data_IF_868061928684
#
_entry.id   IF_868061928684
#
_cell.length_a   1.000
_cell.length_b   1.000
_cell.length_c   1.000
_cell.angle_alpha   90.00
_cell.angle_beta   90.00
_cell.angle_gamma   90.00
#
_symmetry.space_group_name_H-M   'P 1'
#
loop_
_entity.id
_entity.type
_entity.pdbx_description
1 polymer ?
#
# COMPACT_ATOMS: atom_id res chain seq x y z
N UNK A 1 7.58 -18.34 -11.19
CA UNK A 1 7.41 -17.20 -11.13
C UNK A 1 7.14 -16.55 -9.79
N UNK A 2 7.82 -14.59 -9.80
CA UNK A 2 7.67 -14.65 -8.48
C UNK A 2 5.79 -14.58 -7.63
N UNK A 3 5.53 -14.73 -6.57
CA UNK A 3 4.24 -14.23 -6.11
C UNK A 3 4.21 -13.21 -5.79
N UNK A 4 3.49 -12.59 -6.49
CA UNK A 4 3.06 -11.09 -6.13
C UNK A 4 1.84 -11.02 -5.04
N UNK A 5 2.50 -10.23 -3.92
CA UNK A 5 1.39 -10.00 -2.82
C UNK A 5 0.49 -9.09 -3.26
N UNK A 6 -0.47 -9.46 -2.97
CA UNK A 6 -1.75 -8.51 -2.96
C UNK A 6 -1.83 -7.75 -1.73
N UNK A 7 -2.03 -6.39 -1.46
CA UNK A 7 -2.68 -5.85 -0.56
C UNK A 7 -4.20 -5.76 -0.53
N UNK A 8 -5.02 -6.20 0.34
CA UNK A 8 -6.52 -6.22 0.76
C UNK A 8 -6.66 -4.89 1.54
N UNK A 9 -7.79 -3.98 1.22
CA UNK A 9 -7.77 -2.67 1.61
C UNK A 9 -9.72 -2.77 1.71
N UNK A 10 -9.75 -2.31 3.03
CA UNK A 10 -11.22 -1.95 3.37
C UNK A 10 -11.62 -0.86 4.01
N UNK A 11 -12.65 0.15 3.09
CA UNK A 11 -13.10 1.64 3.60
C UNK A 11 -14.12 2.11 4.07
N UNK A 12 -14.16 1.85 5.19
CA UNK A 12 -15.46 2.39 5.72
C UNK A 12 -16.26 3.94 5.63
N UNK A 13 -17.09 4.39 5.39
CA UNK A 13 -17.55 5.73 5.45
C UNK A 13 -19.23 5.99 4.90
N UNK A 14 -19.59 6.35 5.75
CA UNK A 14 -21.26 6.79 6.01
C UNK A 14 -21.65 7.12 4.12
N UNK A 15 -20.57 8.01 3.97
CA UNK A 15 -20.74 8.54 1.98
C UNK A 15 -20.27 7.50 1.92
N UNK A 16 -21.39 7.04 0.85
CA UNK A 16 -21.80 5.72 -0.18
C UNK A 16 -21.18 6.28 -1.56
N UNK A 17 -21.83 7.55 -1.70
CA UNK A 17 -20.95 8.21 -2.85
C UNK A 17 -19.62 8.27 -2.63
N UNK A 18 -19.00 8.66 -1.99
CA UNK A 18 -17.68 8.44 -1.93
C UNK A 18 -16.62 7.47 -1.59
N UNK A 19 -17.07 6.31 -1.08
CA UNK A 19 -16.75 4.81 -1.51
C UNK A 19 -16.51 4.33 -2.93
N UNK A 20 -17.84 4.98 -3.44
CA UNK A 20 -17.81 4.31 -4.96
C UNK A 20 -16.66 4.81 -6.14
N UNK A 21 -15.96 6.12 -5.45
CA UNK A 21 -15.24 6.68 -6.44
C UNK A 21 -13.83 5.56 -6.26
N UNK A 22 -13.53 4.89 -4.94
CA UNK A 22 -12.29 4.26 -5.10
C UNK A 22 -12.48 2.83 -5.80
N UNK A 23 -13.60 2.79 -6.61
CA UNK A 23 -13.56 1.51 -8.06
C UNK A 23 -12.46 1.95 -8.81
N UNK A 24 -12.19 2.80 -9.26
CA UNK A 24 -11.38 3.66 -10.21
C UNK A 24 -10.36 4.86 -9.84
N UNK A 25 -9.31 4.78 -9.14
CA UNK A 25 -8.27 5.80 -8.79
C UNK A 25 -8.74 7.42 -8.97
N UNK A 26 -8.54 6.44 -10.88
CA UNK A 26 -8.99 8.00 -11.81
C UNK A 26 -9.75 9.40 -11.29
N UNK A 27 -10.97 8.72 -10.87
CA UNK A 27 -11.74 9.30 -10.22
C UNK A 27 -11.66 10.39 -9.41
N UNK A 28 -10.44 10.07 -8.70
CA UNK A 28 -9.67 11.04 -7.01
C UNK A 28 -8.81 11.45 -7.73
N UNK A 29 -7.66 11.06 -8.12
CA UNK A 29 -5.97 10.89 -8.23
C UNK A 29 -6.28 10.27 -10.11
N UNK A 30 -6.37 11.66 -10.99
CA UNK A 30 -6.14 11.52 -12.52
C UNK A 30 -4.97 11.01 -12.65
N UNK A 31 -4.75 9.53 -12.72
CA UNK A 31 -3.54 9.01 -13.78
C UNK A 31 -3.56 9.43 -15.09
N UNK A 32 -2.28 9.96 -15.82
CA UNK A 32 -2.83 9.68 -16.88
C UNK A 32 -2.21 8.52 -18.05
N UNK A 33 -2.91 7.41 -17.50
CA UNK A 33 -1.78 6.09 -17.32
C UNK A 33 -2.02 5.47 -19.20
N UNK A 34 -3.26 6.09 -19.65
CA UNK A 34 -3.42 6.13 -21.61
C UNK A 34 -1.98 5.96 -21.78
N UNK A 35 -1.66 7.49 -21.71
CA UNK A 35 0.11 7.93 -21.63
C UNK A 35 1.38 7.51 -20.73
N UNK A 36 1.00 6.83 -19.73
CA UNK A 36 2.15 6.40 -18.99
C UNK A 36 2.59 5.33 -19.31
N UNK A 37 3.36 5.10 -20.28
CA UNK A 37 3.69 3.92 -21.12
C UNK A 37 5.12 4.34 -20.73
N UNK A 38 5.60 4.04 -19.72
CA UNK A 38 7.14 3.49 -19.09
C UNK A 38 6.87 5.14 -18.17
N UNK A 39 7.72 5.12 -17.35
CA UNK A 39 8.51 6.04 -16.46
C UNK A 39 9.65 6.41 -17.46
N UNK A 40 9.84 7.40 -18.16
CA UNK A 40 10.67 8.10 -18.64
C UNK A 40 12.20 7.61 -18.54
N UNK A 41 12.68 6.26 -19.14
CA UNK A 41 14.24 5.85 -18.82
C UNK A 41 15.19 7.18 -17.87
N UNK A 42 15.06 8.08 -18.71
CA UNK A 42 15.80 9.34 -17.82
C UNK A 42 15.67 9.51 -16.12
N UNK A 43 13.71 9.21 -16.22
CA UNK A 43 14.11 9.52 -14.27
C UNK A 43 13.69 8.02 -13.80
N UNK A 44 13.74 7.22 -14.76
CA UNK A 44 14.58 5.57 -13.58
C UNK A 44 15.91 5.72 -13.64
N UNK A 45 16.78 5.79 -14.85
CA UNK A 45 18.22 6.44 -14.99
C UNK A 45 18.39 7.11 -13.88
N UNK A 46 17.73 8.10 -13.40
CA UNK A 46 17.79 9.22 -11.99
C UNK A 46 18.16 8.43 -11.37
N UNK A 47 17.10 7.78 -10.62
CA UNK A 47 16.47 6.53 -9.78
C UNK A 47 17.78 5.38 -9.12
N UNK A 48 18.03 5.21 -10.58
CA UNK A 48 18.70 4.02 -10.24
C UNK A 48 20.27 4.91 -10.50
N UNK A 49 20.53 5.28 -10.75
CA UNK A 49 22.28 6.30 -10.58
C UNK A 49 21.97 6.65 -9.29
N UNK A 50 20.57 7.31 -8.32
CA UNK A 50 20.47 7.67 -6.78
C UNK A 50 20.70 6.67 -6.06
N UNK A 51 20.52 4.95 -6.61
CA UNK A 51 20.83 3.79 -5.87
C UNK A 51 22.58 3.21 -6.10
N UNK A 52 23.07 3.43 -7.10
CA UNK A 52 24.85 2.97 -7.60
C UNK A 52 25.43 4.16 -5.96
N UNK A 53 25.60 5.44 -6.18
CA UNK A 53 26.32 6.29 -5.74
C UNK A 53 26.01 6.49 -3.44
N UNK A 54 25.24 5.89 -2.83
CA UNK A 54 25.26 5.91 -2.00
C UNK A 54 24.67 7.28 -1.26
N UNK A 55 24.20 8.01 -1.75
CA UNK A 55 24.79 9.39 -1.42
C UNK A 55 23.68 10.60 -1.92
N UNK A 56 22.32 9.72 -1.86
CA UNK A 56 21.28 10.77 -2.39
C UNK A 56 20.14 10.76 -1.30
N UNK A 57 19.96 11.81 -0.67
CA UNK A 57 18.95 12.43 0.70
C UNK A 57 17.51 12.55 0.05
N UNK A 58 16.93 11.53 0.40
CA UNK A 58 15.28 11.63 0.80
C UNK A 58 14.97 13.28 -0.06
N UNK A 59 15.65 14.43 0.19
CA UNK A 59 15.41 15.64 -0.29
C UNK A 59 15.73 16.22 -1.16
N UNK A 60 17.20 14.96 -1.95
CA UNK A 60 17.54 15.78 -3.06
C UNK A 60 16.54 15.08 -4.51
N UNK A 61 16.02 13.67 -4.07
CA UNK A 61 15.28 13.12 -5.08
C UNK A 61 13.74 13.75 -4.94
N UNK A 62 13.29 14.10 -3.69
CA UNK A 62 12.10 15.13 -3.56
C UNK A 62 12.09 16.18 -4.22
N UNK A 63 13.62 16.69 -4.67
CA UNK A 63 13.46 17.90 -5.26
C UNK A 63 14.06 18.12 -6.73
N UNK A 64 14.39 16.78 -6.94
CA UNK A 64 13.84 16.53 -8.66
C UNK A 64 12.44 16.34 -9.59
N UNK A 65 11.82 15.84 -7.95
CA UNK A 65 10.25 15.32 -8.49
C UNK A 65 9.60 16.02 -7.87
N UNK A 66 9.90 17.44 -7.57
CA UNK A 66 9.19 18.32 -6.28
C UNK A 66 8.00 19.74 -6.95
N UNK A 67 8.46 19.67 -8.59
CA UNK A 67 7.18 20.49 -9.52
C UNK A 67 6.27 19.33 -10.27
N UNK A 68 6.34 18.31 -10.22
CA UNK A 68 4.94 17.64 -10.16
C UNK A 68 3.97 17.42 -8.76
N UNK A 69 4.39 18.00 -7.59
CA UNK A 69 3.59 18.38 -6.72
C UNK A 69 3.42 19.34 -6.04
N UNK A 70 2.26 19.81 -5.04
CA UNK A 70 1.79 20.95 -4.16
C UNK A 70 3.10 21.65 -3.47
N UNK A 71 3.56 20.97 -2.81
CA UNK A 71 4.59 21.17 -1.91
C UNK A 71 5.51 20.69 -2.20
N UNK A 72 7.21 20.52 -1.25
CA UNK A 72 8.27 20.13 -1.43
C UNK A 72 7.77 19.06 -0.01
N UNK A 73 7.26 19.65 0.78
CA UNK A 73 7.45 18.05 2.12
C UNK A 73 6.46 17.07 1.38
N UNK A 74 5.49 17.26 0.90
CA UNK A 74 4.51 16.06 0.10
C UNK A 74 5.40 15.27 -1.52
N UNK A 75 6.33 16.27 -1.93
CA UNK A 75 7.56 15.94 -2.74
C UNK A 75 8.32 14.45 -1.60
N UNK A 76 8.88 15.24 -1.04
CA UNK A 76 9.56 14.68 0.69
C UNK A 76 9.05 13.57 0.89
N UNK A 77 8.30 13.51 1.56
CA UNK A 77 7.39 12.31 2.33
C UNK A 77 6.80 10.99 1.13
N UNK A 78 6.39 11.88 -0.11
CA UNK A 78 6.09 10.52 -1.46
C UNK A 78 7.57 9.73 -1.70
N UNK A 79 8.51 10.03 -2.01
CA UNK A 79 10.09 10.02 -2.32
C UNK A 79 10.43 8.97 -1.18
N UNK A 80 10.14 9.69 0.07
CA UNK A 80 10.45 9.22 1.29
C UNK A 80 9.41 7.44 1.38
N UNK A 81 8.57 7.44 1.62
CA UNK A 81 7.20 6.18 1.29
C UNK A 81 7.65 5.26 -0.04
N UNK A 82 8.19 5.84 -1.50
CA UNK A 82 8.56 5.11 -2.14
C UNK A 82 9.90 3.95 -2.08
N UNK A 83 10.69 4.93 -1.25
CA UNK A 83 11.93 4.35 -1.22
C UNK A 83 11.92 3.65 -0.17
N UNK A 84 11.46 3.83 1.16
CA UNK A 84 10.89 2.61 1.79
C UNK A 84 10.41 1.45 1.05
N UNK A 85 9.40 2.10 0.44
CA UNK A 85 8.54 0.66 -0.57
C UNK A 85 9.80 -0.33 -1.33
N UNK A 86 10.97 0.29 -1.84
CA UNK A 86 11.77 -0.19 -2.77
C UNK A 86 12.54 -0.92 -1.88
N UNK A 87 13.36 0.01 -0.64
CA UNK A 87 14.00 -0.76 -0.05
C UNK A 87 13.92 -2.12 0.95
N UNK A 88 11.86 -2.90 0.74
CA UNK A 88 11.47 -3.40 1.51
C UNK A 88 11.55 -4.62 0.67
N UNK A 89 12.17 -4.82 -0.67
CA UNK A 89 12.17 -6.37 -1.14
C UNK A 89 12.76 -6.76 -2.17
N UNK A 90 13.81 -7.58 -2.67
CA UNK A 90 14.36 -8.05 -3.60
C UNK A 90 14.00 -8.42 -4.55
N UNK A 91 13.38 -7.33 -5.78
CA UNK A 91 12.52 -7.46 -7.04
C UNK A 91 12.80 -6.37 -8.05
N UNK A 92 14.12 -6.66 -8.81
CA UNK A 92 15.10 -6.47 -9.97
C UNK A 92 15.11 -7.12 -10.71
N UNK A 93 13.10 -7.10 -11.35
CA UNK A 93 12.58 -8.26 -12.08
C UNK A 93 11.17 -7.73 -12.73
N UNK A 94 10.61 -6.64 -12.53
CA UNK A 94 9.22 -6.33 -12.99
C UNK A 94 9.48 -4.91 -13.55
N UNK A 95 10.41 -4.60 -13.96
CA UNK A 95 10.37 -3.36 -14.86
C UNK A 95 9.53 -2.63 -15.96
N UNK A 96 8.37 -3.97 -16.46
CA UNK A 96 7.41 -3.80 -17.17
C UNK A 96 6.29 -3.64 -16.73
N UNK A 97 6.24 -4.53 -15.56
CA UNK A 97 4.60 -4.93 -14.78
C UNK A 97 4.28 -3.89 -14.01
N UNK A 98 4.68 -3.16 -13.66
CA UNK A 98 4.12 -2.10 -12.50
C UNK A 98 4.63 -0.50 -12.70
N UNK A 99 4.17 0.35 -12.98
CA UNK A 99 3.99 1.93 -13.20
C UNK A 99 4.66 2.32 -11.74
N UNK A 100 5.65 2.11 -11.92
CA UNK A 100 6.33 3.09 -10.36
C UNK A 100 5.39 4.90 -10.76
N UNK A 101 5.02 5.01 -12.05
CA UNK A 101 4.32 6.41 -11.84
C UNK A 101 2.77 6.61 -11.42
N UNK A 102 2.12 5.46 -11.47
CA UNK A 102 1.40 4.71 -10.42
C UNK A 102 1.42 4.85 -8.99
N UNK A 103 2.72 4.04 -8.91
CA UNK A 103 3.03 4.11 -7.02
C UNK A 103 3.35 5.64 -6.43
N UNK A 104 3.67 6.39 -7.30
CA UNK A 104 4.05 7.82 -7.10
C UNK A 104 2.67 8.82 -7.15
N UNK A 105 2.11 8.03 -8.02
CA UNK A 105 0.33 9.19 -7.92
C UNK A 105 -0.36 8.63 -6.71
N UNK A 106 -0.59 6.97 -6.22
CA UNK A 106 -2.06 6.30 -5.76
C UNK A 106 -1.15 5.75 -4.93
N UNK A 107 -0.12 5.42 -3.86
CA UNK A 107 0.45 4.70 -3.39
C UNK A 107 0.47 3.14 -3.59
N UNK A 108 0.44 2.91 -4.98
CA UNK A 108 0.05 1.78 -5.24
C UNK A 108 0.52 1.58 -6.84
N UNK A 109 1.00 0.65 -7.24
CA UNK A 109 1.38 0.11 -8.83
C UNK A 109 0.27 0.22 -9.75
N UNK A 110 -0.97 -0.46 -9.34
CA UNK A 110 -1.89 -0.61 -10.10
C UNK A 110 -3.66 -0.11 -9.65
N UNK A 111 -4.46 0.15 -9.92
CA UNK A 111 -5.70 0.35 -9.66
C UNK A 111 -6.62 -0.46 -8.61
N UNK A 112 -7.58 -0.17 -8.22
CA UNK A 112 -8.56 -1.02 -7.26
C UNK A 112 -8.88 -2.41 -8.10
N UNK A 113 -8.35 -3.22 -8.04
CA UNK A 113 -8.89 -4.67 -8.38
C UNK A 113 -10.18 -5.44 -7.60
N UNK A 114 -10.68 -5.83 -8.02
CA UNK A 114 -12.33 -6.59 -7.29
C UNK A 114 -12.86 -5.67 -6.77
N UNK A 115 -13.12 -4.20 -7.09
CA UNK A 115 -13.93 -3.36 -5.78
C UNK A 115 -15.28 -3.82 -5.64
N UNK A 116 -15.72 -3.71 -4.32
CA UNK A 116 -17.14 -4.27 -3.90
C UNK A 116 -17.34 -3.43 -3.15
N UNK A 117 -18.69 -2.45 -2.88
CA UNK A 117 -19.09 -2.15 -1.87
C UNK A 117 -20.25 -3.20 -0.97
N UNK A 118 -20.04 -3.18 0.01
CA UNK A 118 -21.08 -3.90 1.10
C UNK A 118 -21.63 -2.46 1.77
N UNK A 119 -23.10 -2.55 1.34
CA UNK A 119 -24.00 -1.21 1.60
C UNK A 119 -24.27 -1.74 3.33
N UNK A 120 -24.54 -2.77 3.35
CA UNK A 120 -25.39 -2.51 5.03
C UNK A 120 -23.90 -2.21 5.97
N UNK A 121 -22.75 -2.37 5.34
CA UNK A 121 -21.08 -2.35 6.25
C UNK A 121 -20.78 -0.84 6.28
N UNK A 122 -21.65 -0.50 4.68
CA UNK A 122 -20.90 1.15 4.29
C UNK A 122 -19.43 0.78 4.21
N UNK A 123 -18.98 -0.19 3.30
CA UNK A 123 -17.51 -0.23 3.63
C UNK A 123 -17.30 -0.84 2.07
N UNK A 124 -15.87 -0.50 1.39
CA UNK A 124 -15.43 -0.70 0.22
C UNK A 124 -14.34 -1.55 0.73
N UNK A 125 -14.27 -2.43 -0.29
CA UNK A 125 -13.15 -3.71 -0.29
C UNK A 125 -12.32 -3.54 -1.67
N UNK A 126 -11.43 -3.78 -1.79
CA UNK A 126 -10.22 -4.15 -2.51
C UNK A 126 -9.06 -4.36 -2.48
N UNK A 127 -8.55 -4.91 -3.31
CA UNK A 127 -7.32 -5.13 -4.07
C UNK A 127 -6.18 -4.22 -4.32
N UNK A 128 -4.99 -4.26 -4.04
CA UNK A 128 -4.30 -3.61 -4.71
C UNK A 128 -2.50 -4.64 -4.84
N UNK A 129 -1.86 -4.46 -5.65
CA UNK A 129 -0.14 -4.57 -5.61
C UNK A 129 0.62 -4.00 -4.99
N UNK A 130 1.44 -4.95 -4.27
CA UNK A 130 2.42 -4.57 -3.29
C UNK A 130 2.56 -3.12 -2.00
N UNK A 131 1.44 -2.91 -2.37
CA UNK A 131 1.39 -1.51 -1.34
C UNK A 131 -0.81 -0.63 -0.94
N UNK A 132 -0.52 -0.49 0.11
CA UNK A 132 -1.65 0.30 0.12
C UNK A 132 -1.93 1.55 -0.61
N UNK A 133 -2.96 2.24 -1.07
CA UNK A 133 -2.71 3.44 -1.81
C UNK A 133 -3.13 4.79 -1.09
N UNK A 134 -2.21 4.76 0.09
CA UNK A 134 -1.96 6.38 0.90
C UNK A 134 -2.87 7.35 0.36
N UNK A 135 -2.25 7.68 -0.92
CA UNK A 135 -2.37 9.31 -1.55
C UNK A 135 -3.95 9.38 -1.83
N UNK A 136 -4.40 7.94 -2.46
CA UNK A 136 -5.86 8.13 -3.40
C UNK A 136 -6.87 7.89 -1.68
N UNK A 137 -6.78 7.51 -1.07
CA UNK A 137 -7.30 7.52 0.33
C UNK A 137 -7.44 9.07 0.86
N UNK A 138 -6.03 10.09 1.53
CA UNK A 138 -5.95 11.03 1.63
C UNK A 138 -7.07 11.92 0.55
N UNK A 139 -6.47 11.76 -0.80
CA UNK A 139 -6.86 12.74 -1.85
C UNK A 139 -8.56 12.47 -1.39
N UNK A 140 -9.17 11.63 -1.72
CA UNK A 140 -10.45 11.21 -1.01
C UNK A 140 -11.27 11.53 0.42
N UNK A 141 -10.37 11.81 1.39
CA UNK A 141 -10.83 12.37 2.52
C UNK A 141 -10.50 14.42 2.41
N UNK A 142 -9.75 14.59 1.28
CA UNK A 142 -9.77 16.38 1.05
C UNK A 142 -11.34 17.14 0.26
N UNK A 143 -11.37 15.75 -0.56
CA UNK A 143 -13.04 16.23 -1.29
C UNK A 143 -14.40 16.08 -0.77
N UNK A 144 -14.14 15.09 0.47
CA UNK A 144 -15.10 15.01 1.48
C UNK A 144 -14.51 15.35 3.01
N UNK A 145 -14.41 16.59 2.91
CA UNK A 145 -13.59 17.16 4.48
C UNK A 145 -14.39 16.74 5.47
N UNK A 146 -15.60 16.85 5.59
CA UNK A 146 -16.90 16.38 6.90
C UNK A 146 -16.76 15.21 7.34
N UNK A 147 -16.73 13.97 6.03
CA UNK A 147 -16.21 12.64 6.10
C UNK A 147 -15.29 11.87 7.02
N UNK A 148 -15.42 10.86 8.00
CA UNK A 148 -14.27 10.19 8.24
C UNK A 148 -13.93 9.13 7.47
N UNK A 149 -13.06 8.92 6.85
CA UNK A 149 -13.05 7.37 6.59
C UNK A 149 -12.14 6.19 7.42
N UNK A 150 -12.44 5.24 7.65
CA UNK A 150 -11.87 3.92 8.51
C UNK A 150 -11.20 3.06 7.78
N UNK A 151 -10.06 2.81 8.06
CA UNK A 151 -9.12 2.40 7.18
C UNK A 151 -8.74 1.07 7.58
N UNK A 152 -8.78 -0.08 6.99
CA UNK A 152 -7.86 -1.02 7.34
C UNK A 152 -7.46 -1.87 6.06
N UNK A 153 -6.01 -2.66 5.70
CA UNK A 153 -5.24 -2.59 5.37
C UNK A 153 -4.83 -4.53 5.94
N UNK A 154 -4.48 -5.02 4.97
CA UNK A 154 -3.02 -6.04 4.92
C UNK A 154 -2.88 -6.60 4.00
N UNK A 155 -1.55 -7.27 4.15
CA UNK A 155 -0.86 -7.68 2.67
C UNK A 155 -1.17 -9.14 3.03
N UNK A 156 -1.22 -10.04 1.37
CA UNK A 156 -1.25 -11.88 1.70
C UNK A 156 -0.47 -12.33 2.65
N UNK A 157 0.61 -11.77 2.14
CA UNK A 157 2.17 -12.51 3.04
C UNK A 157 1.71 -12.41 4.70
N UNK A 158 1.29 -12.78 5.44
CA UNK A 158 0.68 -13.45 6.89
C UNK A 158 1.93 -12.16 7.90
N UNK A 159 0.69 -11.05 8.94
CA UNK A 159 2.02 -10.64 9.53
C UNK A 159 2.77 -9.38 9.03
N UNK A 160 2.78 -8.93 7.62
CA UNK A 160 3.47 -8.01 6.82
C UNK A 160 2.60 -7.08 6.59
N UNK A 161 2.87 -5.82 6.43
CA UNK A 161 2.13 -4.24 5.61
C UNK A 161 1.26 -4.45 5.77
N UNK A 162 0.57 -4.65 7.07
CA UNK A 162 -0.77 -3.67 7.33
C UNK A 162 -0.92 -2.90 8.51
N UNK A 163 -2.14 -2.49 8.39
CA UNK A 163 -2.32 -1.10 9.73
C UNK A 163 -3.90 -0.77 9.02
N UNK A 164 -4.49 -0.05 10.32
CA UNK A 164 -5.29 0.50 10.67
C UNK A 164 -5.49 2.12 10.68
N UNK A 165 -6.26 2.77 9.96
CA UNK A 165 -6.22 4.23 10.67
C UNK A 165 -7.63 4.89 10.40
N UNK A 166 -7.93 6.06 10.49
CA UNK A 166 -9.11 7.04 10.52
C UNK A 166 -8.84 8.02 9.67
N UNK A 167 -9.02 8.89 8.47
CA UNK A 167 -8.46 9.94 8.15
C UNK A 167 -10.01 11.25 8.02
N UNK A 168 -9.71 12.35 8.74
CA UNK A 168 -10.78 13.62 7.99
C UNK A 168 -10.43 14.21 7.63
N UNK A 169 -10.61 15.54 6.04
CA UNK A 169 -9.81 16.08 5.40
C UNK A 169 -7.97 16.11 5.07
N UNK A 170 -7.94 14.96 5.09
CA UNK A 170 -6.51 14.88 4.67
C UNK A 170 -5.20 14.62 6.24
N UNK A 171 -6.43 14.66 7.44
CA UNK A 171 -5.25 14.52 8.72
C UNK A 171 -5.47 13.22 9.43
N UNK A 172 -4.82 12.37 9.67
CA UNK A 172 -5.05 11.36 10.71
C UNK A 172 -5.49 11.51 11.67
N UNK A 173 -6.60 10.89 12.53
CA UNK A 173 -7.12 10.80 13.37
C UNK A 173 -6.49 10.09 14.73
N UNK A 174 -6.50 8.85 13.74
CA UNK A 174 -6.29 7.85 14.32
C UNK A 174 -4.89 6.92 13.24
N UNK A 175 -3.63 6.73 13.52
CA UNK A 175 -2.90 5.37 12.97
C UNK A 175 -2.04 4.54 13.69
N UNK A 176 -2.19 3.13 13.11
CA UNK A 176 -1.65 2.20 14.11
C UNK A 176 -1.14 1.13 12.82
N UNK A 177 0.31 1.15 12.93
CA UNK A 177 0.90 0.01 11.72
C UNK A 177 1.75 -0.64 13.04
N UNK A 178 1.10 -1.51 13.35
CA UNK A 178 1.82 -2.75 14.41
C UNK A 178 3.06 -3.26 13.20
N UNK A 179 3.68 -3.80 14.40
CA UNK A 179 5.18 -4.42 13.66
C UNK A 179 4.86 -5.65 12.65
N UNK A 180 5.70 -5.81 12.09
CA UNK A 180 5.60 -6.61 10.94
C UNK A 180 6.30 -7.69 11.87
N UNK A 181 5.53 -9.03 12.02
CA UNK A 181 5.70 -10.82 12.71
C UNK A 181 4.49 -10.10 13.98
N UNK A 182 3.94 -9.01 14.63
CA UNK A 182 3.53 -9.16 16.28
C UNK A 182 1.99 -9.22 15.54
N UNK A 183 1.38 -9.96 16.65
CA UNK A 183 0.63 -10.55 17.07
C UNK A 183 -0.92 -9.56 16.39
N UNK A 184 -0.69 -8.32 16.31
CA UNK A 184 -1.44 -7.55 15.96
C UNK A 184 -1.48 -7.59 14.33
N UNK A 185 0.08 -7.64 13.58
CA UNK A 185 0.16 -7.42 12.44
C UNK A 185 -0.49 -8.97 11.71
N UNK A 186 -0.91 -10.12 12.22
CA UNK A 186 -1.22 -11.24 12.23
C UNK A 186 -2.71 -11.29 12.37
N UNK A 187 -3.37 -10.37 12.72
CA UNK A 187 -4.94 -9.84 13.46
C UNK A 187 -5.29 -9.69 12.01
N UNK A 188 -4.81 -8.38 11.87
CA UNK A 188 -4.90 -7.42 10.90
C UNK A 188 -4.97 -8.66 9.12
N UNK A 189 -4.12 -9.11 8.91
CA UNK A 189 -4.27 -10.14 7.91
C UNK A 189 -5.62 -11.52 8.06
N UNK A 190 -5.49 -12.22 8.76
CA UNK A 190 -7.03 -12.68 9.15
C UNK A 190 -7.82 -12.25 9.12
N UNK A 191 -8.47 -11.24 9.60
CA UNK A 191 -9.84 -10.28 8.99
C UNK A 191 -9.71 -9.51 7.07
N UNK A 192 -8.45 -9.36 6.83
CA UNK A 192 -8.25 -9.79 5.36
C UNK A 192 -8.55 -10.79 4.49
N UNK A 193 -7.83 -11.63 5.09
CA UNK A 193 -7.24 -13.19 4.44
C UNK A 193 -8.19 -14.54 4.37
N UNK A 194 -8.82 -13.94 5.54
CA UNK A 194 -9.68 -15.62 6.26
C UNK A 194 -8.89 -16.53 6.60
N UNK A 195 -7.11 -16.13 7.18
CA UNK A 195 -6.49 -17.26 7.04
C UNK A 195 -6.82 -18.02 8.35
N UNK A 196 -7.61 -19.01 8.39
CA UNK A 196 -7.76 -20.45 9.41
C UNK A 196 -6.82 -20.52 9.91
N UNK A 197 -6.76 -21.95 10.83
CA UNK A 197 -5.79 -22.09 12.23
C UNK A 197 -4.54 -22.78 11.53
N UNK A 198 -4.00 -22.74 10.48
CA UNK A 198 -3.00 -23.55 9.85
C UNK A 198 -1.66 -22.53 10.32
N UNK A 199 -1.78 -21.30 11.04
CA UNK A 199 -0.53 -20.76 11.53
C UNK A 199 -0.60 -20.59 12.75
N UNK A 200 0.79 -21.10 13.75
CA UNK A 200 0.79 -21.86 15.17
C UNK A 200 1.26 -20.47 15.81
N UNK A 201 1.13 -20.24 16.95
CA UNK A 201 1.92 -19.33 17.20
C UNK A 201 2.34 -19.49 18.50
N UNK A 202 4.05 -19.68 17.75
CA UNK A 202 5.07 -20.51 19.03
C UNK A 202 6.41 -19.32 18.90
N UNK A 203 6.84 -19.20 20.29
CA UNK A 203 8.20 -18.32 20.29
C UNK A 203 7.70 -17.39 19.63
N UNK A 204 6.76 -16.67 20.71
CA UNK A 204 6.11 -14.87 19.98
C UNK A 204 6.14 -14.90 18.47
N UNK A 205 6.04 -15.61 17.44
CA UNK A 205 5.63 -15.63 16.18
C UNK A 205 4.87 -16.44 15.58
N UNK A 206 4.40 -15.95 14.72
CA UNK A 206 3.23 -17.25 14.04
C UNK A 206 4.14 -18.13 12.69
N UNK A 207 4.08 -19.06 12.55
CA UNK A 207 4.64 -20.36 12.20
C UNK A 207 3.17 -21.24 11.23
N UNK A 208 4.02 -21.19 9.95
CA UNK A 208 3.09 -21.93 9.42
C UNK A 208 3.36 -23.78 9.53
N UNK A 209 2.08 -24.28 9.93
CA UNK A 209 1.64 -25.24 11.00
C UNK A 209 2.56 -26.46 10.31
N UNK A 210 2.56 -26.31 9.04
CA UNK A 210 3.26 -27.35 8.25
C UNK A 210 4.92 -27.52 8.27
N UNK A 211 5.44 -26.27 8.49
CA UNK A 211 6.83 -26.38 8.90
C UNK A 211 7.35 -26.24 10.47
N UNK A 212 5.99 -26.64 11.76
CA UNK A 212 6.13 -26.67 12.87
C UNK A 212 6.04 -28.28 12.68
N UNK A 213 5.80 -29.35 12.23
CA UNK A 213 5.52 -30.71 12.06
C UNK A 213 6.72 -31.06 11.05
N UNK A 214 6.84 -30.51 10.21
CA UNK A 214 8.88 -31.04 9.94
C UNK A 214 9.92 -30.78 10.95
N UNK A 215 9.50 -30.07 11.94
CA UNK A 215 10.51 -29.72 12.42
C UNK A 215 10.61 -30.67 14.22
N UNK A 216 9.49 -30.87 14.16
CA UNK A 216 8.82 -32.22 15.17
C UNK A 216 8.93 -33.77 14.44
N UNK A 217 8.98 -33.76 13.46
CA UNK A 217 9.02 -34.81 12.76
C UNK A 217 10.42 -35.66 12.69
N UNK A 218 10.64 -35.79 14.02
CA UNK A 218 12.33 -36.76 13.94
C UNK A 218 12.15 -37.62 15.20
N UNK A 219 10.86 -38.48 15.55
CA UNK A 219 11.85 -39.63 15.91
C UNK A 219 10.61 -41.12 16.04
#
# INVERSE_FOLDING_TARGET
MPMLYRVSNDVSCKNTEALMLLRDFNLIVPSSAADSRSIAPTVAEALEGLWQNDALTIDQAAAAVHHHFDDFETAREIVRQAFLATMARPYHAAEDFFSLANMLLWGSPNNAELPNLDFDEETMSFNTALAHPFTVIRQLSFRFPDDIFAVTFAEENPGFNTGRYRIRNGHYLEYQRPADGSTAAYTLTRIHWGLDEDYVFEDARYQLRSLTEAATGSV
#
